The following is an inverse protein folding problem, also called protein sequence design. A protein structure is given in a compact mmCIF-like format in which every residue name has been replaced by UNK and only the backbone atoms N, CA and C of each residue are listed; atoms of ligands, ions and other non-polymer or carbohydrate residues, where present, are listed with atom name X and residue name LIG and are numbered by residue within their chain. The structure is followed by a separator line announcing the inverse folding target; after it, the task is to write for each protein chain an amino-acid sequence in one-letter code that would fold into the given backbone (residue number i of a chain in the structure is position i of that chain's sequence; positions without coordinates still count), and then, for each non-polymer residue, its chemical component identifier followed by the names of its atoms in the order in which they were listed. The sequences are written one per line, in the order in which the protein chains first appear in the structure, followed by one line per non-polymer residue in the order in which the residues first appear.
data_IF_168610246011
#
_entry.id   IF_168610246011
#
_cell.length_a   1.000
_cell.length_b   1.000
_cell.length_c   1.000
_cell.angle_alpha   90.00
_cell.angle_beta   90.00
_cell.angle_gamma   90.00
#
_symmetry.space_group_name_H-M   'P 1'
#
loop_
_entity.id
_entity.type
_entity.pdbx_description
1 polymer ?
#
# COMPACT_ATOMS: atom_id res chain seq x y z
N UNK A 1 -7.05 -22.50 -0.15
CA UNK A 1 -5.90 -22.31 0.79
C UNK A 1 -5.52 -20.57 0.41
N UNK A 2 -5.31 -19.93 1.97
CA UNK A 2 -5.00 -18.83 1.58
C UNK A 2 -3.52 -17.59 1.68
N UNK A 3 -3.70 -17.07 0.40
CA UNK A 3 -2.18 -16.49 0.28
C UNK A 3 -1.83 -15.15 0.54
N UNK A 4 -2.88 -14.52 0.81
CA UNK A 4 -2.44 -12.80 1.22
C UNK A 4 -3.31 -12.03 2.62
N UNK A 5 -3.29 -11.94 3.15
CA UNK A 5 -3.90 -10.54 4.30
C UNK A 5 -4.23 -9.50 3.80
N UNK A 6 -4.80 -8.64 3.72
CA UNK A 6 -5.01 -7.35 3.22
C UNK A 6 -5.27 -6.62 4.36
N UNK A 7 -4.69 -5.62 4.89
CA UNK A 7 -4.63 -4.57 5.85
C UNK A 7 -5.10 -3.54 5.63
N UNK A 8 -6.42 -3.26 5.30
CA UNK A 8 -7.12 -2.11 4.93
C UNK A 8 -7.13 -2.51 3.64
N UNK A 9 -8.25 -0.98 2.98
CA UNK A 9 -8.63 -1.21 1.77
C UNK A 9 -8.26 0.62 1.56
N UNK A 10 -7.63 0.81 0.41
CA UNK A 10 -7.20 2.06 -0.15
C UNK A 10 -7.18 3.03 1.14
N UNK A 11 -6.49 3.16 1.89
CA UNK A 11 -6.43 4.20 3.49
C UNK A 11 -5.73 5.22 3.28
N UNK A 12 -4.95 5.58 2.25
CA UNK A 12 -4.48 6.57 1.71
C UNK A 12 -5.03 7.71 0.86
N UNK A 13 -6.04 7.60 0.40
CA UNK A 13 -7.26 8.10 -0.02
C UNK A 13 -7.14 9.65 0.23
N UNK A 14 -7.04 10.81 -0.56
CA UNK A 14 -6.95 11.83 -0.33
C UNK A 14 -8.33 12.40 0.50
N UNK A 15 -9.28 12.06 0.06
CA UNK A 15 -10.50 12.08 0.36
C UNK A 15 -10.54 11.83 2.07
N UNK A 16 -9.66 10.65 2.47
CA UNK A 16 -9.57 10.37 4.05
C UNK A 16 -9.11 11.53 4.79
N UNK A 17 -8.22 12.46 4.15
CA UNK A 17 -8.07 13.59 4.47
C UNK A 17 -6.75 12.89 5.86
N UNK A 18 -6.01 12.31 5.67
CA UNK A 18 -4.86 11.77 6.19
C UNK A 18 -5.53 11.07 7.47
N UNK A 19 -6.78 10.18 7.73
CA UNK A 19 -7.53 9.71 8.64
C UNK A 19 -6.17 8.39 9.20
N UNK A 20 -5.33 7.64 8.25
CA UNK A 20 -4.90 6.82 8.23
C UNK A 20 -3.20 6.36 8.72
N UNK A 21 -2.67 7.82 8.41
CA UNK A 21 -1.59 7.99 8.17
C UNK A 21 -0.79 7.49 9.51
N UNK A 22 -0.53 7.47 10.47
CA UNK A 22 -0.55 7.43 11.67
C UNK A 22 -0.64 5.76 12.17
N UNK A 23 -1.36 5.45 11.26
CA UNK A 23 -2.31 3.99 11.78
C UNK A 23 -1.88 2.88 11.10
N UNK A 24 -2.08 2.67 9.49
CA UNK A 24 -2.08 1.57 8.60
C UNK A 24 -0.42 0.83 8.80
N UNK A 25 0.77 1.40 8.66
CA UNK A 25 1.90 0.91 8.63
C UNK A 25 1.83 0.27 10.38
N UNK A 26 1.71 0.81 11.25
CA UNK A 26 1.67 -0.12 12.49
C UNK A 26 0.73 -1.16 12.38
N UNK A 27 -0.30 -1.20 11.85
CA UNK A 27 -1.11 -2.20 12.01
C UNK A 27 -1.06 -3.23 10.88
N UNK A 28 -0.01 -3.05 9.55
CA UNK A 28 0.71 -4.14 8.73
C UNK A 28 1.60 -4.59 9.83
N UNK A 29 2.49 -4.16 10.06
CA UNK A 29 3.83 -4.43 10.91
C UNK A 29 3.13 -5.21 12.15
N UNK A 30 2.37 -5.41 12.99
CA UNK A 30 1.75 -6.39 13.80
C UNK A 30 0.92 -7.49 12.83
N UNK A 31 -0.17 -7.39 12.19
CA UNK A 31 -0.58 -8.35 11.08
C UNK A 31 0.53 -9.19 10.21
N UNK A 32 1.65 -8.88 9.59
CA UNK A 32 3.23 -9.75 9.63
C UNK A 32 3.60 -10.64 10.94
N UNK A 33 3.07 -9.68 11.97
CA UNK A 33 4.43 -10.23 13.57
C UNK A 33 3.40 -11.15 13.91
N UNK A 34 2.14 -11.19 13.72
CA UNK A 34 0.99 -12.46 14.08
C UNK A 34 1.33 -13.39 13.44
N UNK A 35 1.58 -13.14 11.73
CA UNK A 35 1.54 -14.44 10.65
C UNK A 35 2.91 -15.13 11.18
N UNK A 36 4.00 -14.17 11.33
CA UNK A 36 5.15 -14.78 12.05
C UNK A 36 5.33 -15.32 13.40
N UNK A 37 4.35 -15.42 14.23
CA UNK A 37 4.28 -15.77 15.63
C UNK A 37 3.37 -17.08 15.42
N UNK A 38 2.40 -17.51 13.96
CA UNK A 38 2.16 -18.80 14.01
C UNK A 38 2.53 -19.33 13.36
N UNK A 39 3.77 -19.23 12.20
CA UNK A 39 4.35 -20.02 11.61
C UNK A 39 3.89 -19.50 9.73
N UNK A 40 3.21 -19.08 9.89
CA UNK A 40 2.55 -18.48 8.79
C UNK A 40 2.90 -18.05 7.45
N UNK A 41 4.09 -17.10 8.09
CA UNK A 41 4.52 -15.92 7.40
C UNK A 41 5.32 -16.39 5.97
N UNK A 42 5.40 -17.25 5.72
CA UNK A 42 6.05 -18.23 4.55
C UNK A 42 5.07 -18.48 3.59
N UNK A 43 3.43 -18.70 3.88
CA UNK A 43 2.10 -18.96 3.17
C UNK A 43 1.68 -17.69 3.01
N UNK A 44 1.45 -17.36 3.50
CA UNK A 44 0.18 -15.92 3.77
C UNK A 44 0.98 -14.61 4.02
N UNK A 45 0.97 -13.68 3.07
CA UNK A 45 1.70 -12.43 2.91
C UNK A 45 0.80 -11.23 3.51
N UNK A 46 1.58 -10.47 4.20
CA UNK A 46 0.41 -8.92 4.25
C UNK A 46 0.47 -8.04 2.97
N UNK A 47 -0.68 -7.32 2.75
CA UNK A 47 -0.50 -6.22 1.73
C UNK A 47 -1.65 -5.34 2.65
N UNK A 48 -1.01 -4.05 1.63
CA UNK A 48 -2.19 -2.86 1.26
C UNK A 48 -2.63 -2.65 0.06
N UNK A 49 -4.07 -2.98 0.01
CA UNK A 49 -4.63 -2.64 -1.16
C UNK A 49 -4.60 -0.58 -1.35
N UNK A 50 -4.11 -0.30 -2.10
CA UNK A 50 -4.22 0.77 -2.58
C UNK A 50 -4.86 1.43 -3.85
N UNK A 51 -5.21 2.71 -3.68
CA UNK A 51 -5.97 3.18 -4.93
C UNK A 51 -4.77 3.95 -6.06
N UNK A 52 -5.06 4.16 -7.20
CA UNK A 52 -4.11 4.74 -8.05
C UNK A 52 -3.73 6.68 -7.57
N UNK A 53 -4.50 6.81 -6.12
CA UNK A 53 -4.46 8.23 -6.12
C UNK A 53 -3.44 8.48 -5.19
N UNK A 54 -2.67 7.42 -5.04
CA UNK A 54 -1.37 7.69 -4.57
C UNK A 54 0.10 8.06 -5.51
N UNK A 55 -0.23 7.72 -6.02
CA UNK A 55 0.63 8.12 -7.69
C UNK A 55 0.15 9.59 -7.98
N UNK A 56 1.30 10.19 -8.13
CA UNK A 56 1.60 11.82 -8.85
C UNK A 56 2.43 11.76 -10.06
N UNK A 57 1.85 12.22 -11.80
CA UNK A 57 2.98 12.15 -12.38
C UNK A 57 3.45 14.07 -12.74
N UNK A 58 2.69 15.03 -11.77
CA UNK A 58 2.44 16.02 -11.61
C UNK A 58 1.93 16.59 -13.40
N UNK A 59 2.90 17.30 -13.79
CA UNK A 59 1.96 17.70 -15.48
C UNK A 59 2.12 17.24 -16.81
N UNK A 60 2.51 15.57 -16.37
CA UNK A 60 3.30 14.26 -17.46
C UNK A 60 1.93 13.56 -17.99
N UNK A 61 1.82 13.04 -18.59
CA UNK A 61 1.21 11.68 -18.91
C UNK A 61 2.33 10.44 -19.12
N UNK A 62 3.28 11.03 -18.70
CA UNK A 62 4.18 9.60 -19.05
C UNK A 62 4.27 9.00 -17.90
N UNK A 63 4.21 7.57 -18.05
CA UNK A 63 4.27 6.36 -16.75
C UNK A 63 5.51 6.54 -16.15
N UNK A 64 6.68 6.73 -16.86
CA UNK A 64 7.65 7.03 -16.18
C UNK A 64 8.02 8.44 -15.64
N UNK A 65 7.21 8.64 -15.46
CA UNK A 65 7.85 10.42 -15.05
C UNK A 65 6.76 10.36 -13.41
N UNK A 66 6.22 9.50 -13.15
CA UNK A 66 5.27 8.89 -12.05
C UNK A 66 6.47 8.80 -10.55
N UNK A 67 5.99 9.39 -9.76
CA UNK A 67 5.92 8.97 -8.13
C UNK A 67 5.13 8.75 -7.44
N UNK A 68 5.02 8.56 -5.73
CA UNK A 68 4.60 8.87 -5.19
C UNK A 68 3.79 10.39 -4.53
N UNK A 69 2.69 10.80 -4.26
CA UNK A 69 2.25 11.66 -4.07
C UNK A 69 2.57 12.36 -2.52
N UNK A 70 3.00 13.70 -2.69
CA UNK A 70 4.31 13.93 -1.74
C UNK A 70 3.80 13.91 -0.21
N UNK A 71 2.52 14.16 0.03
CA UNK A 71 2.08 14.10 1.36
C UNK A 71 1.94 12.25 2.07
N UNK A 72 1.95 11.43 1.16
CA UNK A 72 2.43 9.93 1.56
C UNK A 72 3.48 9.37 1.28
N UNK A 73 4.46 10.03 0.04
CA UNK A 73 5.98 9.34 -0.32
C UNK A 73 6.48 8.65 1.09
N UNK A 74 6.82 9.65 1.71
CA UNK A 74 8.48 8.59 2.52
C UNK A 74 7.28 7.65 3.54
N UNK A 75 6.17 7.54 3.70
CA UNK A 75 5.30 6.53 4.12
C UNK A 75 5.24 5.33 3.73
N UNK A 76 4.58 5.65 2.02
CA UNK A 76 5.08 5.02 0.77
C UNK A 76 6.24 4.19 0.73
N UNK A 77 7.54 4.70 0.93
CA UNK A 77 8.53 4.60 1.03
C UNK A 77 9.03 3.17 1.71
N UNK A 78 8.27 3.70 3.18
CA UNK A 78 8.60 2.78 4.48
C UNK A 78 7.32 1.46 3.97
N UNK A 79 6.25 1.37 3.38
CA UNK A 79 5.60 0.50 3.36
C UNK A 79 6.08 -0.89 2.53
N UNK A 80 6.75 -0.16 0.81
CA UNK A 80 7.11 -0.80 -0.30
C UNK A 80 8.87 -0.98 0.34
N UNK A 81 9.17 -0.99 0.94
CA UNK A 81 10.66 -1.45 1.51
C UNK A 81 10.01 -2.34 2.71
N UNK A 82 9.23 -2.65 3.44
CA UNK A 82 8.48 -3.50 4.48
C UNK A 82 8.04 -4.84 3.60
N UNK A 83 7.42 -4.59 2.56
CA UNK A 83 6.83 -5.46 1.77
C UNK A 83 7.65 -6.15 1.14
N UNK A 84 9.04 -5.23 0.50
CA UNK A 84 10.26 -6.05 0.43
C UNK A 84 10.87 -7.23 0.77
N UNK A 85 10.74 -6.37 1.98
CA UNK A 85 11.95 -7.31 3.09
C UNK A 85 11.08 -8.42 3.67
N UNK A 86 9.68 -8.70 3.49
CA UNK A 86 8.89 -10.06 3.96
C UNK A 86 8.48 -10.98 2.67
N UNK A 87 8.72 -9.97 1.25
CA UNK A 87 8.54 -10.89 0.19
C UNK A 87 7.39 -11.09 0.01
N UNK A 88 6.46 -9.66 0.30
CA UNK A 88 5.19 -9.54 0.02
C UNK A 88 4.68 -8.66 -1.35
N UNK A 89 3.45 -8.70 -1.83
CA UNK A 89 2.98 -7.82 -3.16
C UNK A 89 3.31 -6.47 -2.60
N UNK A 90 3.19 -5.47 -3.61
CA UNK A 90 3.11 -3.98 -3.76
C UNK A 90 1.41 -4.45 -4.48
N UNK A 91 0.01 -3.68 -3.77
CA UNK A 91 -1.07 -4.29 -4.90
C UNK A 91 -1.71 -2.45 -4.65
N UNK A 92 -2.49 -2.54 -6.10
CA UNK A 92 -2.84 -1.42 -6.30
C UNK A 92 -4.75 -1.72 -6.98
N UNK A 93 -5.45 -1.18 -7.07
CA UNK A 93 -6.80 -1.05 -7.14
C UNK A 93 -6.68 0.05 -8.91
N UNK A 94 -6.62 -0.65 -9.98
CA UNK A 94 -6.48 -0.01 -11.19
C UNK A 94 -8.01 0.20 -11.46
N UNK A 95 -8.54 1.32 -11.63
CA UNK A 95 -9.94 1.22 -12.36
C UNK A 95 -9.72 2.39 -13.38
N UNK A 96 -9.83 1.57 -14.75
CA UNK A 96 -9.19 2.23 -16.35
C UNK A 96 -10.67 3.52 -16.71
N UNK A 97 -11.61 2.90 -15.99
CA UNK A 97 -12.95 3.60 -16.15
C UNK A 97 -13.21 5.17 -15.53
N UNK A 98 -12.43 5.01 -14.16
CA UNK A 98 -12.18 6.48 -13.59
C UNK A 98 -10.63 6.60 -13.56
N UNK A 99 -10.63 7.54 -14.97
CA UNK A 99 -9.35 8.20 -14.38
C UNK A 99 -9.75 9.93 -13.89
N UNK A 100 -9.13 9.22 -12.62
CA UNK A 100 -8.54 10.22 -11.50
C UNK A 100 -8.04 11.76 -12.12
N UNK A 101 -9.06 12.31 -12.12
CA UNK A 101 -8.76 14.02 -12.28
C UNK A 101 -7.02 14.94 -12.35
#
# INVERSE_FOLDING_TARGET
MIRYAAVGNEPLLSTFNGSFLTTIFPALKNVQSALIKVGLSNQVKVTIPLNADVYDSGNSDKPYDGDFRADTKDLMVEIVKFLSNNGAAFTVNIYPFISLP
#
